data_IF_365469776858
#
_entry.id   IF_365469776858
#
_cell.length_a   1.000
_cell.length_b   1.000
_cell.length_c   1.000
_cell.angle_alpha   90.00
_cell.angle_beta   90.00
_cell.angle_gamma   90.00
#
_symmetry.space_group_name_H-M   'P 1'
#
loop_
_entity.id
_entity.type
_entity.pdbx_description
1 polymer ?
#
# COMPACT_ATOMS: atom_id res chain seq x y z
N UNK A 1 12.88 -23.29 -21.98
CA UNK A 1 11.55 -22.19 -21.82
C UNK A 1 11.42 -22.71 -20.06
N UNK A 2 10.91 -23.72 -19.53
CA UNK A 2 10.11 -24.21 -18.19
C UNK A 2 11.33 -23.76 -17.79
N UNK A 3 13.04 -24.04 -17.93
CA UNK A 3 13.87 -23.98 -16.86
C UNK A 3 14.36 -23.23 -16.82
N UNK A 4 13.99 -21.80 -17.98
CA UNK A 4 14.96 -20.28 -18.07
C UNK A 4 13.62 -19.55 -17.34
N UNK A 5 12.48 -20.12 -16.85
CA UNK A 5 11.51 -18.74 -16.03
C UNK A 5 11.81 -19.59 -15.00
N UNK A 6 11.63 -20.82 -14.34
CA UNK A 6 12.07 -21.07 -13.36
C UNK A 6 13.55 -20.08 -12.54
N UNK A 7 14.44 -20.27 -13.06
CA UNK A 7 15.77 -19.06 -12.97
C UNK A 7 15.41 -17.91 -13.00
N UNK A 8 14.67 -17.23 -14.10
CA UNK A 8 14.43 -16.12 -13.60
C UNK A 8 13.18 -15.56 -12.70
N UNK A 9 12.54 -16.73 -12.40
CA UNK A 9 11.37 -16.29 -11.15
C UNK A 9 11.99 -16.46 -10.11
N UNK A 10 12.95 -17.24 -10.00
CA UNK A 10 13.52 -18.00 -8.50
C UNK A 10 14.75 -16.74 -8.29
N UNK A 11 15.25 -15.71 -9.23
CA UNK A 11 15.90 -14.30 -8.79
C UNK A 11 15.13 -14.06 -8.83
N UNK A 12 14.23 -13.77 -9.15
CA UNK A 12 13.44 -11.98 -8.89
C UNK A 12 12.76 -12.42 -7.53
N UNK A 13 12.46 -13.40 -7.33
CA UNK A 13 11.62 -13.66 -5.72
C UNK A 13 12.88 -13.57 -4.89
N UNK A 14 14.17 -13.76 -5.04
CA UNK A 14 14.78 -14.00 -4.31
C UNK A 14 15.39 -12.52 -4.10
N UNK A 15 15.58 -11.92 -5.31
CA UNK A 15 15.86 -10.17 -5.02
C UNK A 15 15.42 -9.60 -4.14
N UNK A 16 13.84 -9.40 -4.98
CA UNK A 16 12.61 -9.12 -3.91
C UNK A 16 12.87 -9.43 -2.12
N UNK A 17 13.26 -10.05 -1.83
CA UNK A 17 12.83 -10.73 -0.39
C UNK A 17 14.43 -9.95 -0.02
N UNK A 18 15.35 -9.87 -0.80
CA UNK A 18 16.68 -9.69 -0.18
C UNK A 18 16.49 -8.07 0.18
N UNK A 19 16.13 -7.49 -1.06
CA UNK A 19 15.62 -6.03 -0.68
C UNK A 19 15.01 -5.56 0.16
N UNK A 20 13.80 -6.60 0.27
CA UNK A 20 12.73 -6.31 1.26
C UNK A 20 13.03 -6.61 2.62
N UNK A 21 14.14 -7.18 2.65
CA UNK A 21 14.72 -7.95 4.35
C UNK A 21 15.64 -6.81 4.59
N UNK A 22 16.16 -5.46 4.04
CA UNK A 22 17.13 -4.74 4.15
C UNK A 22 16.45 -3.89 5.33
N UNK A 23 15.46 -3.26 5.06
CA UNK A 23 14.73 -2.52 6.32
C UNK A 23 14.71 -3.15 7.93
N UNK A 24 14.53 -4.53 7.69
CA UNK A 24 14.29 -5.09 8.89
C UNK A 24 15.66 -5.58 9.43
N UNK A 25 16.86 -5.02 8.76
CA UNK A 25 18.25 -5.72 9.65
C UNK A 25 18.63 -4.49 10.38
N UNK A 26 17.98 -3.05 10.44
CA UNK A 26 18.04 -2.51 11.16
C UNK A 26 17.25 -1.70 12.43
N UNK A 27 17.81 -1.16 13.72
CA UNK A 27 16.32 -0.62 14.59
C UNK A 27 16.32 0.45 14.07
N UNK A 28 15.61 1.49 13.49
CA UNK A 28 15.20 2.36 13.18
C UNK A 28 14.31 2.96 14.42
N UNK A 29 14.50 4.35 14.73
CA UNK A 29 13.75 5.59 15.74
C UNK A 29 12.83 5.64 15.24
N UNK A 30 11.41 6.03 16.09
CA UNK A 30 10.11 5.95 15.59
C UNK A 30 10.08 7.59 14.52
N UNK A 31 10.94 8.09 14.69
CA UNK A 31 11.17 9.56 13.50
C UNK A 31 11.80 9.15 12.30
N UNK A 32 12.62 8.07 12.42
CA UNK A 32 13.35 7.23 11.21
C UNK A 32 12.40 6.63 10.21
N UNK A 33 11.62 5.99 11.20
CA UNK A 33 10.40 5.05 10.60
C UNK A 33 9.15 6.32 9.84
N UNK A 34 8.92 6.87 10.51
CA UNK A 34 8.38 8.20 9.88
C UNK A 34 8.66 8.39 8.87
N UNK A 35 9.88 9.24 9.02
CA UNK A 35 10.52 9.43 7.59
C UNK A 35 10.67 8.60 6.14
N UNK A 36 10.64 6.97 6.58
CA UNK A 36 11.23 6.23 5.41
C UNK A 36 9.45 5.86 4.71
N UNK A 37 8.31 5.57 5.81
CA UNK A 37 7.38 5.42 5.95
C UNK A 37 6.63 6.60 4.30
N UNK A 38 6.90 7.96 5.01
CA UNK A 38 6.71 8.47 3.82
C UNK A 38 7.39 8.82 3.03
N UNK A 39 8.80 8.32 2.44
CA UNK A 39 9.30 7.85 1.82
C UNK A 39 9.11 6.84 0.73
N UNK A 40 8.52 5.63 1.26
CA UNK A 40 7.89 4.92 0.91
C UNK A 40 6.57 4.89 0.20
N UNK A 41 5.58 5.74 0.44
CA UNK A 41 4.34 6.37 -0.07
C UNK A 41 4.89 7.01 -1.49
N UNK A 42 5.56 7.43 -1.41
CA UNK A 42 6.21 8.29 -2.74
C UNK A 42 7.06 7.56 -3.56
N UNK A 43 7.65 5.92 -3.20
CA UNK A 43 7.85 5.38 -4.11
C UNK A 43 6.84 4.27 -4.56
N UNK A 44 5.80 3.91 -3.71
CA UNK A 44 4.72 3.34 -4.28
C UNK A 44 3.87 4.76 -5.13
N UNK A 45 3.81 5.39 -5.05
CA UNK A 45 3.31 6.52 -5.91
C UNK A 45 4.29 6.72 -7.16
N UNK A 46 5.48 6.50 -7.25
CA UNK A 46 6.45 6.29 -8.40
C UNK A 46 6.24 5.50 -8.79
N UNK A 47 6.46 4.00 -8.21
CA UNK A 47 6.41 3.11 -9.28
C UNK A 47 5.31 2.78 -9.82
N UNK A 48 4.05 3.44 -9.04
CA UNK A 48 2.78 3.19 -9.84
C UNK A 48 2.57 4.42 -11.25
N UNK A 49 2.92 5.44 -10.99
CA UNK A 49 2.71 6.30 -12.35
C UNK A 49 3.93 6.72 -13.08
N UNK A 50 5.11 6.20 -12.84
CA UNK A 50 6.34 5.78 -13.51
C UNK A 50 6.73 5.23 -14.32
N UNK A 51 6.13 3.91 -13.68
CA UNK A 51 6.60 2.39 -13.88
C UNK A 51 5.80 1.65 -14.53
N UNK A 52 4.88 1.41 -13.78
CA UNK A 52 3.30 0.22 -13.83
C UNK A 52 2.79 0.59 -14.65
N UNK A 53 2.09 1.78 -15.03
CA UNK A 53 1.28 2.20 -15.80
C UNK A 53 1.72 2.58 -16.77
N UNK A 54 3.25 3.43 -17.28
CA UNK A 54 3.64 3.23 -18.40
C UNK A 54 3.37 2.43 -18.99
N UNK A 55 4.54 1.15 -18.28
CA UNK A 55 4.61 -0.13 -19.35
C UNK A 55 3.54 -0.59 -19.30
N UNK A 56 1.92 -0.92 -18.83
CA UNK A 56 0.91 -1.40 -18.71
C UNK A 56 0.11 -1.08 -20.57
N UNK A 57 0.29 0.68 -20.48
CA UNK A 57 -0.30 0.97 -21.36
C UNK A 57 0.24 0.85 -23.14
N UNK A 58 1.90 0.35 -22.69
CA UNK A 58 2.42 0.58 -23.92
C UNK A 58 2.30 -0.91 -24.07
N UNK A 59 2.01 -2.12 -23.15
CA UNK A 59 1.95 -3.74 -23.37
C UNK A 59 0.14 -3.43 -24.22
N UNK A 60 -0.69 -2.60 -23.80
CA UNK A 60 -1.71 -3.05 -24.25
C UNK A 60 -1.82 -2.16 -25.46
N UNK A 61 -0.73 -0.90 -26.06
CA UNK A 61 -0.73 -0.29 -27.29
C UNK A 61 -0.31 -1.02 -28.47
N UNK A 62 0.98 -2.01 -28.03
CA UNK A 62 1.78 -2.89 -28.58
C UNK A 62 0.69 -4.35 -29.18
N UNK A 63 -0.16 -4.66 -28.67
CA UNK A 63 -1.16 -5.80 -28.69
C UNK A 63 -2.01 -5.73 -29.23
N UNK A 64 -2.62 -4.17 -29.80
CA UNK A 64 -3.70 -3.51 -30.55
C UNK A 64 -3.42 -2.24 -31.16
N UNK A 65 -2.51 -2.74 -32.66
CA UNK A 65 -1.54 -1.86 -33.00
C UNK A 65 -3.21 -1.32 -34.12
N UNK A 66 -3.36 0.13 -34.13
CA UNK A 66 -4.18 0.87 -34.42
C UNK A 66 -4.33 1.76 -33.53
N UNK A 67 -5.89 2.06 -33.34
CA UNK A 67 -6.39 3.28 -33.13
C UNK A 67 -5.88 3.11 -30.95
N UNK A 68 -5.59 3.54 -30.63
CA UNK A 68 -5.12 3.29 -28.61
C UNK A 68 -6.25 3.62 -28.11
N UNK A 69 -6.35 2.05 -27.47
CA UNK A 69 -7.55 1.62 -26.61
C UNK A 69 -8.18 2.14 -24.85
N UNK A 70 -8.28 3.56 -25.69
CA UNK A 70 -7.89 4.44 -24.07
C UNK A 70 -8.79 4.35 -23.19
N UNK A 71 -10.24 4.10 -23.88
CA UNK A 71 -11.45 3.25 -22.79
C UNK A 71 -11.42 1.93 -21.88
N UNK A 72 -10.47 1.01 -22.65
CA UNK A 72 -9.61 -0.09 -21.93
C UNK A 72 -8.79 -0.02 -20.95
N UNK A 73 -7.63 1.33 -21.22
CA UNK A 73 -6.71 1.32 -20.39
C UNK A 73 -7.50 1.89 -18.96
N UNK A 74 -8.41 2.83 -19.32
CA UNK A 74 -9.48 3.72 -18.27
C UNK A 74 -9.81 2.80 -17.28
N UNK A 75 -10.75 1.94 -17.85
CA UNK A 75 -11.63 0.70 -17.44
C UNK A 75 -10.85 -0.07 -16.93
N UNK A 76 -9.46 -0.63 -16.95
CA UNK A 76 -8.39 -1.42 -16.13
C UNK A 76 -7.72 -0.85 -15.36
N UNK A 77 -7.65 0.52 -15.38
CA UNK A 77 -7.49 1.27 -13.75
C UNK A 77 -8.54 1.28 -12.55
N UNK A 78 -9.25 1.68 -13.14
CA UNK A 78 -10.46 2.10 -12.58
C UNK A 78 -11.28 0.52 -11.57
N UNK A 79 -10.99 -0.51 -12.81
CA UNK A 79 -11.10 -1.88 -11.71
C UNK A 79 -10.53 -1.62 -11.10
N UNK A 80 -9.06 -1.89 -11.35
CA UNK A 80 -7.87 -2.45 -10.35
C UNK A 80 -7.95 -1.17 -9.13
N UNK A 81 -8.33 -0.26 -9.18
CA UNK A 81 -8.62 0.97 -7.90
C UNK A 81 -9.66 0.36 -7.55
N UNK A 82 -10.91 0.01 -7.65
CA UNK A 82 -12.40 -0.52 -7.80
C UNK A 82 -12.21 -1.89 -6.96
N UNK A 83 -11.55 -2.74 -7.12
CA UNK A 83 -11.08 -3.87 -6.49
C UNK A 83 -10.20 -4.24 -5.31
N UNK A 84 -9.27 -3.34 -5.28
CA UNK A 84 -9.15 -2.51 -3.84
C UNK A 84 -9.68 -1.79 -3.13
N UNK A 85 -10.26 -0.95 -3.15
CA UNK A 85 -11.36 -0.35 -2.53
C UNK A 85 -12.55 -1.44 -1.96
N UNK A 86 -13.24 -2.01 -2.72
CA UNK A 86 -13.86 -3.44 -2.48
C UNK A 86 -13.17 -4.52 -1.14
N UNK A 87 -12.16 -4.52 -1.65
CA UNK A 87 -11.21 -5.57 -0.81
C UNK A 87 -10.93 -4.77 0.27
N UNK A 88 -10.77 -4.11 0.48
CA UNK A 88 -10.80 -2.82 1.93
C UNK A 88 -11.93 -3.38 2.51
N UNK A 89 -13.26 -2.72 1.80
CA UNK A 89 -13.85 -2.77 2.89
C UNK A 89 -14.58 -3.76 2.97
N UNK A 90 -14.47 -4.81 2.81
CA UNK A 90 -14.71 -6.09 2.48
C UNK A 90 -13.73 -6.65 4.06
N UNK A 91 -12.56 -6.31 3.64
CA UNK A 91 -11.75 -7.14 5.08
C UNK A 91 -11.53 -6.79 5.89
N UNK A 92 -12.11 -4.97 6.06
CA UNK A 92 -12.04 -4.31 7.24
C UNK A 92 -13.54 -3.60 7.76
N UNK A 93 -14.38 -4.44 7.95
CA UNK A 93 -15.95 -3.65 7.94
C UNK A 93 -16.36 -3.21 9.17
N UNK A 94 -15.13 -2.57 9.88
CA UNK A 94 -15.25 -1.93 11.47
C UNK A 94 -14.14 -1.09 11.76
N UNK A 95 -14.70 0.28 11.32
CA UNK A 95 -13.99 1.37 12.54
C UNK A 95 -15.02 2.86 12.14
N UNK A 96 -16.21 2.52 12.02
CA UNK A 96 -17.58 3.25 12.20
C UNK A 96 -18.48 3.10 13.05
N UNK A 97 -17.82 2.95 14.48
CA UNK A 97 -18.78 2.23 15.72
C UNK A 97 -19.04 4.10 16.22
N UNK A 98 -20.47 4.62 15.80
CA UNK A 98 -20.82 5.50 16.49
C UNK A 98 -21.00 5.12 17.99
N UNK A 99 -20.28 5.63 18.64
CA UNK A 99 -20.75 5.73 20.08
C UNK A 99 -21.84 6.28 20.34
N UNK A 100 -23.10 5.59 20.06
CA UNK A 100 -24.13 5.88 20.79
C UNK A 100 -24.04 5.27 22.39
N UNK A 101 -24.13 5.71 23.55
CA UNK A 101 -25.19 5.16 24.78
C UNK A 101 -24.59 5.65 25.87
N UNK A 102 -25.54 6.64 26.56
CA UNK A 102 -25.40 7.94 27.32
C UNK A 102 -26.16 8.33 28.14
N UNK A 103 -27.28 8.71 27.80
CA UNK A 103 -28.30 9.15 28.84
C UNK A 103 -28.80 8.47 29.72
N UNK A 104 -28.47 9.47 31.04
CA UNK A 104 -29.50 9.06 32.32
C UNK A 104 -30.85 9.87 32.30
N UNK A 105 -31.87 8.91 32.14
CA UNK A 105 -33.19 9.51 32.93
C UNK A 105 -33.12 10.99 33.21
N UNK A 106 -35.00 11.12 32.47
CA UNK A 106 -36.22 11.76 33.47
C UNK A 106 -36.25 13.50 32.85
N UNK A 107 -37.79 13.56 33.25
CA UNK A 107 -39.02 15.03 33.46
C UNK A 107 -38.52 15.63 32.01
N UNK A 108 -39.90 15.53 31.24
CA UNK A 108 -41.13 16.34 31.44
C UNK A 108 -41.10 17.71 30.92
N UNK A 109 -42.01 17.89 29.94
CA UNK A 109 -42.86 19.11 29.96
C UNK A 109 -42.33 20.33 28.99
N UNK A 110 -43.01 20.33 27.75
CA UNK A 110 -43.91 21.61 27.57
C UNK A 110 -43.51 22.91 26.83
N UNK A 111 -43.82 22.99 26.01
CA UNK A 111 -44.24 24.32 25.33
C UNK A 111 -43.30 25.68 25.09
N UNK A 112 -43.46 25.77 23.79
CA UNK A 112 -42.81 26.46 22.98
C UNK A 112 -43.41 27.89 23.33
N UNK A 113 -42.75 29.17 23.42
CA UNK A 113 -42.14 29.34 21.91
C UNK A 113 -41.41 31.31 22.03
N UNK A 114 -40.32 31.22 21.01
CA UNK A 114 -39.65 32.57 20.25
C UNK A 114 -38.68 32.72 21.11
N UNK A 115 -37.36 32.87 19.98
CA UNK A 115 -36.32 34.40 19.86
C UNK A 115 -35.80 34.62 20.77
N UNK A 116 -34.48 34.14 20.92
CA UNK A 116 -33.39 34.83 20.51
C UNK A 116 -31.80 34.52 20.38
N UNK A 117 -31.00 34.46 19.56
CA UNK A 117 -29.89 34.20 19.70
C UNK A 117 -28.95 35.32 20.70
N UNK A 118 -28.29 35.13 21.57
CA UNK A 118 -26.78 35.43 22.36
C UNK A 118 -25.93 34.22 22.31
N UNK A 119 -24.49 34.59 22.17
CA UNK A 119 -23.99 33.61 23.23
C UNK A 119 -23.00 34.61 24.21
N UNK A 120 -22.79 33.97 25.31
CA UNK A 120 -22.46 34.11 26.73
C UNK A 120 -20.90 34.40 26.83
N UNK A 121 -20.74 35.23 27.74
CA UNK A 121 -19.16 35.15 27.70
C UNK A 121 -18.29 34.12 28.96
N UNK A 122 -17.22 33.98 29.05
CA UNK A 122 -16.34 34.17 30.19
C UNK A 122 -15.95 33.66 31.30
N UNK A 123 -14.75 32.77 31.73
CA UNK A 123 -14.42 33.26 33.06
C UNK A 123 -14.24 32.04 34.37
N UNK A 124 -13.23 31.23 34.76
CA UNK A 124 -13.08 31.10 36.29
C UNK A 124 -13.45 29.44 36.33
N UNK A 125 -12.48 28.64 37.17
CA UNK A 125 -12.10 29.16 38.47
C UNK A 125 -11.14 27.68 39.21
N UNK A 126 -9.97 27.87 39.11
CA UNK A 126 -9.00 26.81 40.05
C UNK A 126 -9.29 26.85 41.29
N UNK A 127 -9.75 25.04 41.57
CA UNK A 127 -9.25 24.61 42.86
C UNK A 127 -7.90 23.44 43.03
N UNK A 128 -7.86 23.29 43.87
CA UNK A 128 -6.23 22.35 44.55
C UNK A 128 -6.55 21.19 44.61
N UNK A 129 -5.70 20.48 44.74
CA UNK A 129 -4.78 19.40 45.75
C UNK A 129 -5.73 18.32 46.80
N UNK A 130 -5.53 17.50 46.24
CA UNK A 130 -4.90 16.51 47.49
C UNK A 130 -5.82 15.65 48.14
N UNK A 131 -5.54 13.95 47.60
CA UNK A 131 -5.13 12.89 48.50
C UNK A 131 -4.98 12.08 47.67
N UNK A 132 -3.34 11.41 48.43
CA UNK A 132 -3.20 9.90 47.65
C UNK A 132 -3.90 8.58 48.47
N UNK A 133 -4.38 7.55 48.02
CA UNK A 133 -4.07 6.12 48.56
C UNK A 133 -4.07 5.08 47.66
N UNK A 134 -3.16 4.36 47.71
CA UNK A 134 -2.61 3.16 47.33
C UNK A 134 -4.06 2.33 47.18
N UNK A 135 -4.08 1.23 46.07
CA UNK A 135 -4.50 -0.15 45.78
C UNK A 135 -4.38 -0.52 44.71
N UNK A 136 -3.22 -1.66 44.62
CA UNK A 136 -2.79 -2.68 44.33
C UNK A 136 -4.03 -2.98 43.51
N UNK A 137 -4.21 -3.38 41.98
CA UNK A 137 -5.10 -4.79 41.34
C UNK A 137 -4.73 -4.67 39.59
N UNK A 138 -4.10 -5.78 39.33
CA UNK A 138 -3.62 -6.47 38.11
C UNK A 138 -3.86 -5.87 36.97
N UNK A 139 -2.74 -5.10 36.26
CA UNK A 139 -2.61 -5.25 34.96
C UNK A 139 -2.65 -5.95 33.97
N UNK A 140 -3.63 -6.27 33.47
CA UNK A 140 -3.75 -7.41 32.32
C UNK A 140 -4.77 -7.27 31.25
N UNK A 141 -4.28 -6.76 30.65
CA UNK A 141 -4.71 -6.08 28.81
C UNK A 141 -4.86 -5.11 28.63
N UNK A 142 -4.78 -3.96 27.28
CA UNK A 142 -5.27 -4.39 25.86
C UNK A 142 -3.84 -5.07 24.81
N UNK A 143 -3.44 -5.67 25.26
CA UNK A 143 -2.38 -6.22 23.93
C UNK A 143 -3.15 -6.96 22.33
N UNK A 144 -4.33 -7.25 22.79
CA UNK A 144 -5.09 -7.79 21.51
C UNK A 144 -5.92 -7.04 20.83
N UNK A 145 -5.77 -5.82 21.08
CA UNK A 145 -6.38 -4.58 20.88
C UNK A 145 -5.36 -3.91 19.41
N UNK A 146 -4.56 -3.38 19.74
CA UNK A 146 -3.37 -2.94 19.50
C UNK A 146 -2.77 -4.02 17.79
N UNK A 147 -2.85 -5.71 18.63
CA UNK A 147 -2.21 -6.23 17.50
C UNK A 147 -3.19 -6.49 15.96
N UNK A 148 -4.27 -6.45 16.39
CA UNK A 148 -5.22 -6.45 15.69
C UNK A 148 -5.54 -5.30 14.49
N UNK A 149 -5.39 -4.02 15.09
CA UNK A 149 -5.48 -3.05 14.39
C UNK A 149 -3.64 -2.67 13.51
N UNK A 150 -2.72 -3.17 13.94
CA UNK A 150 -1.76 -3.63 12.51
C UNK A 150 -1.95 -4.45 11.84
N UNK A 151 -2.74 -5.49 12.20
CA UNK A 151 -3.21 -6.50 10.92
C UNK A 151 -3.88 -5.98 10.31
N UNK A 152 -4.82 -5.16 10.62
CA UNK A 152 -6.07 -4.61 9.56
C UNK A 152 -5.29 -3.62 8.90
N UNK A 153 -4.10 -2.96 8.86
CA UNK A 153 -3.38 -1.90 8.07
C UNK A 153 -2.70 -2.47 7.17
N UNK A 154 -1.41 -3.48 7.51
CA UNK A 154 -0.85 -4.29 6.92
C UNK A 154 -0.88 -5.35 5.89
N UNK A 155 -2.34 -5.67 6.06
CA UNK A 155 -2.77 -6.53 5.31
C UNK A 155 -3.76 -6.29 3.56
N UNK A 156 -4.47 -4.56 3.70
CA UNK A 156 -4.44 -4.42 2.89
C UNK A 156 -2.86 -4.35 1.75
N UNK A 157 -2.48 -3.72 2.35
CA UNK A 157 -1.07 -3.21 1.91
C UNK A 157 -0.54 -4.48 1.29
N UNK A 158 -0.36 -5.71 1.53
CA UNK A 158 0.23 -6.77 1.41
C UNK A 158 -0.56 -7.53 0.30
N UNK A 159 -1.71 -7.56 0.30
CA UNK A 159 -3.05 -7.65 -0.65
C UNK A 159 -2.58 -6.70 -2.03
N UNK A 160 -2.72 -5.53 -1.86
CA UNK A 160 -2.18 -4.70 -3.50
C UNK A 160 -0.63 -5.16 -3.48
N UNK A 161 -0.23 -5.45 -2.86
CA UNK A 161 1.40 -5.83 -3.50
C UNK A 161 1.28 -7.27 -4.18
N UNK A 162 0.48 -8.37 -3.70
CA UNK A 162 0.36 -9.74 -3.83
C UNK A 162 0.03 -9.34 -5.31
N UNK A 163 -1.48 -8.78 -5.26
CA UNK A 163 -1.67 -8.58 -6.67
C UNK A 163 -0.98 -8.07 -7.85
N UNK A 164 -0.26 -7.39 -7.88
CA UNK A 164 0.79 -6.52 -8.25
C UNK A 164 2.05 -7.80 -8.86
N UNK A 165 2.66 -8.03 -8.16
CA UNK A 165 3.81 -9.20 -8.08
C UNK A 165 2.91 -10.53 -8.97
N UNK A 166 1.51 -10.71 -8.80
CA UNK A 166 1.07 -11.63 -9.91
C UNK A 166 0.67 -10.99 -11.08
N UNK A 167 0.36 -9.90 -11.50
CA UNK A 167 0.81 -9.33 -13.00
C UNK A 167 2.20 -9.24 -13.29
N UNK A 168 3.33 -9.22 -12.81
CA UNK A 168 4.44 -9.36 -12.80
C UNK A 168 4.86 -10.62 -13.18
N UNK A 169 4.28 -11.70 -12.56
CA UNK A 169 4.31 -13.15 -12.82
C UNK A 169 4.03 -13.17 -14.44
N UNK A 170 2.82 -12.75 -14.65
CA UNK A 170 1.94 -13.13 -15.80
C UNK A 170 2.96 -12.32 -17.26
N UNK A 171 3.77 -10.95 -16.96
CA UNK A 171 4.34 -10.82 -17.74
C UNK A 171 5.90 -11.28 -18.31
N UNK A 172 6.27 -11.60 -16.92
CA UNK A 172 7.57 -12.90 -16.92
C UNK A 172 7.20 -14.38 -17.94
N UNK A 173 6.10 -14.70 -17.70
CA UNK A 173 5.68 -15.90 -17.92
C UNK A 173 5.34 -15.69 -19.45
N UNK A 174 4.72 -14.34 -19.99
CA UNK A 174 4.28 -13.70 -21.66
C UNK A 174 5.86 -14.07 -22.51
N UNK A 175 6.52 -13.06 -21.90
CA UNK A 175 7.20 -12.38 -22.54
C UNK A 175 8.84 -13.03 -22.75
N UNK A 176 9.23 -14.04 -21.23
CA UNK A 176 10.15 -14.69 -20.90
C UNK A 176 11.48 -13.52 -21.50
N UNK A 177 11.43 -12.59 -22.36
CA UNK A 177 12.52 -12.08 -22.36
C UNK A 177 13.71 -10.94 -20.97
N UNK A 178 14.85 -11.51 -21.35
CA UNK A 178 15.86 -10.95 -20.10
C UNK A 178 15.69 -9.38 -20.11
N UNK A 179 15.13 -8.52 -20.66
CA UNK A 179 15.12 -7.42 -21.15
C UNK A 179 14.07 -7.33 -19.74
N UNK A 180 12.81 -7.94 -20.06
CA UNK A 180 11.48 -7.50 -19.11
C UNK A 180 11.67 -8.18 -17.94
N UNK A 181 12.62 -9.31 -17.98
CA UNK A 181 12.86 -9.65 -16.09
C UNK A 181 13.84 -8.67 -15.49
N UNK A 182 14.71 -8.08 -16.45
CA UNK A 182 15.97 -7.07 -15.88
C UNK A 182 15.05 -5.90 -15.16
N UNK A 183 14.07 -5.30 -16.02
CA UNK A 183 13.03 -4.31 -15.92
C UNK A 183 12.34 -4.57 -14.41
N UNK A 184 11.58 -5.62 -14.36
CA UNK A 184 10.94 -6.05 -13.11
C UNK A 184 11.89 -5.90 -12.17
N UNK A 185 13.51 -6.66 -11.90
CA UNK A 185 13.88 -6.52 -11.28
C UNK A 185 14.38 -5.15 -10.50
N UNK A 186 14.60 -4.40 -11.09
CA UNK A 186 15.02 -2.57 -11.31
C UNK A 186 13.70 -2.11 -10.07
N UNK A 187 12.28 -2.02 -11.38
CA UNK A 187 11.09 -1.79 -10.53
C UNK A 187 10.59 -2.35 -9.42
N UNK A 188 10.87 -3.43 -8.97
CA UNK A 188 10.44 -4.16 -7.85
C UNK A 188 11.14 -3.82 -6.52
N UNK A 189 12.82 -3.24 -6.98
CA UNK A 189 13.35 -2.78 -5.64
C UNK A 189 12.64 -1.96 -4.80
N UNK A 190 12.08 -0.94 -5.61
CA UNK A 190 11.71 0.29 -4.93
C UNK A 190 10.33 -0.34 -4.23
N UNK A 191 9.90 -0.84 -4.66
CA UNK A 191 8.82 -1.54 -4.39
C UNK A 191 8.00 -2.07 -2.94
N UNK A 192 9.84 -2.76 -2.82
CA UNK A 192 10.15 -4.05 -1.49
C UNK A 192 10.37 -3.64 -0.62
N UNK A 193 10.88 -2.36 -1.05
CA UNK A 193 11.46 -1.34 0.27
C UNK A 193 10.76 -0.38 0.83
N UNK A 194 9.55 0.13 -0.33
CA UNK A 194 8.18 0.87 0.27
C UNK A 194 7.41 -0.28 1.13
N UNK A 195 7.28 -1.27 0.67
CA UNK A 195 6.98 -2.32 1.37
C UNK A 195 6.57 -2.43 2.64
N UNK A 196 8.00 -2.84 2.80
CA UNK A 196 8.60 -3.33 4.23
C UNK A 196 8.61 -1.82 5.56
N UNK A 197 8.98 -0.80 4.57
CA UNK A 197 9.10 0.51 5.47
C UNK A 197 7.59 0.75 5.76
N UNK A 198 6.81 0.86 4.82
CA UNK A 198 5.15 0.75 5.27
C UNK A 198 4.89 -0.24 6.31
N UNK A 199 5.29 -1.24 6.36
CA UNK A 199 4.84 -2.79 6.98
C UNK A 199 5.77 -2.20 8.73
N UNK A 200 6.97 -1.78 8.47
CA UNK A 200 7.53 -1.55 10.00
C UNK A 200 6.86 -0.31 10.67
N UNK A 201 6.27 0.37 10.39
CA UNK A 201 5.37 1.98 10.23
C UNK A 201 3.78 1.50 10.78
N UNK A 202 3.54 0.24 11.15
CA UNK A 202 2.45 -0.13 11.46
C UNK A 202 2.90 -0.90 12.74
N UNK A 203 1.86 -1.28 13.93
CA UNK A 203 2.32 -1.92 14.89
C UNK A 203 2.39 -3.54 14.55
N UNK A 204 2.85 -4.01 13.78
CA UNK A 204 3.34 -5.20 13.67
C UNK A 204 4.78 -5.84 14.05
N UNK A 205 4.73 -6.66 14.25
CA UNK A 205 5.91 -7.54 15.01
C UNK A 205 6.81 -7.75 13.70
N UNK A 206 8.50 -7.95 14.04
CA UNK A 206 9.20 -7.50 13.10
C UNK A 206 9.22 -9.46 12.28
N UNK A 207 8.80 -10.53 13.24
CA UNK A 207 8.55 -11.76 12.61
C UNK A 207 7.27 -11.63 11.72
N UNK A 208 6.05 -10.56 12.10
CA UNK A 208 5.36 -10.96 11.10
C UNK A 208 5.64 -10.03 10.14
N UNK A 209 6.51 -9.00 10.11
CA UNK A 209 6.51 -8.30 8.83
C UNK A 209 7.40 -8.97 7.58
N UNK A 210 8.69 -10.00 8.21
CA UNK A 210 8.99 -10.91 7.40
C UNK A 210 8.38 -11.51 7.08
N UNK A 211 7.12 -12.24 7.28
CA UNK A 211 6.13 -13.14 6.75
C UNK A 211 5.28 -12.92 5.44
N UNK A 212 5.44 -11.15 5.60
CA UNK A 212 4.76 -10.27 4.75
C UNK A 212 5.58 -9.85 3.56
N UNK A 213 6.85 -10.00 4.07
CA UNK A 213 7.55 -9.52 2.69
C UNK A 213 8.02 -10.97 2.24
N UNK A 214 8.03 -12.12 2.89
CA UNK A 214 7.78 -13.27 2.33
C UNK A 214 6.84 -14.06 1.09
N UNK A 215 5.71 -13.58 1.33
CA UNK A 215 4.23 -13.82 0.95
C UNK A 215 4.40 -12.94 -0.56
N UNK A 216 4.72 -11.60 -0.34
CA UNK A 216 4.93 -10.45 -1.54
C UNK A 216 6.30 -11.11 -2.06
N UNK A 217 7.08 -11.89 -2.01
CA UNK A 217 8.46 -12.07 -2.75
C UNK A 217 8.10 -13.70 -3.32
N UNK A 218 7.19 -14.34 -2.77
CA UNK A 218 6.40 -15.05 -3.45
C UNK A 218 5.38 -15.26 -4.53
N UNK A 219 4.85 -13.69 -4.92
CA UNK A 219 3.30 -13.74 -4.99
C UNK A 219 3.66 -13.91 -6.71
N UNK A 220 4.66 -13.26 -7.34
CA UNK A 220 5.68 -13.20 -8.43
C UNK A 220 5.86 -14.92 -8.84
N UNK A 221 7.08 -15.08 -8.36
CA UNK A 221 7.38 -16.48 -9.44
C UNK A 221 6.28 -17.23 -8.74
N UNK A 222 5.40 -17.52 -7.79
CA UNK A 222 4.17 -18.44 -7.66
C UNK A 222 3.47 -18.35 -8.78
N UNK A 223 2.95 -16.73 -9.33
CA UNK A 223 2.46 -16.20 -10.77
C UNK A 223 2.90 -16.48 -12.12
N UNK A 224 4.14 -16.17 -11.88
CA UNK A 224 4.94 -16.96 -13.29
C UNK A 224 4.68 -18.26 -13.62
N UNK A 225 4.88 -18.82 -12.68
CA UNK A 225 4.90 -20.52 -12.67
C UNK A 225 2.88 -20.84 -12.95
N UNK A 226 2.35 -20.68 -12.39
CA UNK A 226 1.28 -20.50 -12.66
C UNK A 226 0.40 -20.23 -14.26
N UNK A 227 0.80 -18.78 -14.63
CA UNK A 227 0.81 -18.29 -15.81
C UNK A 227 0.99 -19.12 -16.94
N UNK A 228 2.40 -19.49 -16.87
CA UNK A 228 2.87 -20.53 -17.71
C UNK A 228 2.44 -21.64 -18.11
N UNK A 229 1.94 -22.30 -16.68
CA UNK A 229 1.19 -23.92 -17.01
C UNK A 229 -0.05 -23.46 -17.61
N UNK A 230 -0.77 -22.50 -17.54
CA UNK A 230 -2.24 -22.11 -18.14
C UNK A 230 -1.90 -22.08 -19.02
N UNK A 231 -1.19 -21.08 -19.78
CA UNK A 231 -0.77 -20.72 -20.81
C UNK A 231 0.12 -21.82 -22.18
N UNK A 232 0.61 -23.05 -21.43
CA UNK A 232 1.32 -23.99 -22.23
C UNK A 232 -0.02 -25.15 -22.21
N UNK A 233 -1.41 -25.08 -21.47
CA UNK A 233 -2.10 -25.97 -21.39
C UNK A 233 -3.62 -25.59 -22.14
N UNK A 234 -4.07 -23.76 -22.40
CA UNK A 234 -4.88 -23.73 -22.81
C UNK A 234 -4.70 -23.18 -24.57
N UNK A 235 -3.40 -23.24 -24.77
CA UNK A 235 -3.07 -22.80 -26.19
C UNK A 235 -3.59 -21.42 -26.27
N UNK A 236 -3.75 -20.42 -25.41
CA UNK A 236 -3.65 -18.89 -25.45
C UNK A 236 -2.63 -18.41 -24.95
N UNK A 237 -1.29 -18.67 -26.18
CA UNK A 237 -0.22 -17.78 -26.05
C UNK A 237 0.16 -16.64 -25.52
N UNK A 238 1.16 -15.95 -25.32
CA UNK A 238 1.50 -14.67 -24.98
C UNK A 238 0.34 -13.37 -25.31
N UNK A 239 -1.17 -13.82 -24.96
CA UNK A 239 -1.83 -12.58 -24.75
C UNK A 239 -1.29 -11.20 -24.61
N UNK A 240 -0.67 -10.25 -25.52
CA UNK A 240 -0.20 -9.07 -24.79
C UNK A 240 -1.15 -8.21 -24.29
N UNK A 241 -2.51 -8.54 -24.61
CA UNK A 241 -3.31 -7.43 -24.50
C UNK A 241 -4.25 -8.04 -22.74
N UNK A 242 -3.73 -9.38 -22.43
CA UNK A 242 -3.85 -9.53 -21.02
C UNK A 242 -2.63 -9.50 -20.28
N UNK A 243 -1.71 -9.01 -20.78
CA UNK A 243 -0.52 -8.80 -19.78
C UNK A 243 -0.72 -6.84 -19.71
N UNK A 244 -1.10 -6.16 -20.86
CA UNK A 244 -1.34 -4.89 -20.60
C UNK A 244 -2.04 -5.00 -19.86
N UNK A 245 -3.36 -5.52 -19.88
CA UNK A 245 -4.77 -5.51 -18.74
C UNK A 245 -4.70 -5.69 -17.33
N UNK A 246 -3.17 -6.61 -17.21
CA UNK A 246 -3.34 -7.00 -15.66
C UNK A 246 -2.05 -5.81 -15.24
N UNK A 247 -1.47 -5.39 -15.88
CA UNK A 247 -0.45 -4.74 -15.49
C UNK A 247 -0.96 -3.10 -15.21
N UNK A 248 -2.32 -2.36 -15.74
CA UNK A 248 -3.14 -1.83 -15.73
C UNK A 248 -3.92 -1.79 -14.39
N UNK A 249 -4.74 -2.81 -14.62
CA UNK A 249 -5.19 -3.26 -13.11
C UNK A 249 -4.44 -2.99 -11.82
N UNK A 250 -3.23 -3.69 -12.05
CA UNK A 250 -1.97 -3.68 -10.95
C UNK A 250 -1.77 -2.02 -10.59
N UNK A 251 -1.72 -1.46 -12.02
CA UNK A 251 -1.66 -0.03 -11.32
C UNK A 251 -2.83 1.05 -10.75
N UNK A 252 -3.80 0.55 -11.09
CA UNK A 252 -5.08 0.92 -10.17
C UNK A 252 -5.14 0.28 -8.91
N UNK A 253 -4.73 -0.49 -8.45
CA UNK A 253 -4.43 -0.87 -7.11
C UNK A 253 -3.54 -0.61 -6.25
N UNK A 254 -2.54 -0.30 -7.29
CA UNK A 254 -1.45 0.79 -6.79
C UNK A 254 -1.25 2.26 -6.08
N UNK A 255 -2.24 2.86 -7.30
CA UNK A 255 -2.62 3.82 -6.91
C UNK A 255 -3.33 4.24 -5.41
N UNK A 256 -4.73 3.07 -5.38
CA UNK A 256 -5.30 3.02 -4.03
C UNK A 256 -4.35 3.03 -3.15
N UNK A 257 -3.50 1.71 -3.17
CA UNK A 257 -2.74 2.07 -2.13
C UNK A 257 -1.78 2.85 -1.43
N UNK A 258 -1.05 3.63 -2.49
CA UNK A 258 -0.64 4.92 -2.55
C UNK A 258 -1.53 5.75 -1.72
N UNK A 259 -2.16 6.19 -1.83
CA UNK A 259 -3.37 7.25 -2.11
C UNK A 259 -4.13 7.55 -0.95
N UNK A 260 -4.49 5.91 -0.95
CA UNK A 260 -6.00 5.70 -0.24
C UNK A 260 -5.22 4.97 1.44
N UNK A 261 -4.55 4.01 1.42
CA UNK A 261 -3.84 3.58 2.68
C UNK A 261 -3.04 4.52 2.92
N UNK A 262 -2.67 5.01 2.65
CA UNK A 262 -0.92 5.96 2.91
C UNK A 262 -1.05 7.48 2.66
N UNK A 263 -1.83 7.93 3.83
CA UNK A 263 -2.61 9.23 3.64
C UNK A 263 -0.73 10.51 3.26
N UNK A 264 -1.10 10.85 2.61
CA UNK A 264 -0.10 11.88 1.83
C UNK A 264 0.11 13.18 2.74
N UNK A 265 -1.40 13.47 3.49
CA UNK A 265 -1.27 14.86 3.46
C UNK A 265 -2.22 14.31 5.47
N UNK A 266 -1.22 14.08 6.16
CA UNK A 266 -1.10 14.58 7.97
C UNK A 266 -0.31 15.98 8.43
N UNK A 267 -1.75 17.19 8.15
CA UNK A 267 -0.66 18.09 8.92
C UNK A 267 -0.63 17.78 10.78
N UNK A 268 0.37 17.43 10.69
CA UNK A 268 1.08 17.67 12.57
C UNK A 268 1.00 18.85 13.20
N UNK A 269 -0.24 19.22 13.87
CA UNK A 269 -0.54 20.13 14.63
C UNK A 269 0.08 19.69 16.26
N UNK A 270 0.57 18.11 16.35
CA UNK A 270 1.69 18.34 17.34
C UNK A 270 3.18 19.04 17.35
N UNK A 271 3.68 18.95 18.98
CA UNK A 271 5.19 19.41 19.11
C UNK A 271 5.74 17.88 18.86
N UNK A 272 6.93 17.47 17.59
CA UNK A 272 7.23 16.48 17.77
C UNK A 272 6.72 15.78 16.30
N UNK A 273 5.92 16.48 15.47
CA UNK A 273 5.68 15.85 14.20
C UNK A 273 6.65 16.80 12.94
N UNK A 274 6.65 15.48 11.71
CA UNK A 274 7.30 16.29 10.90
C UNK A 274 6.40 17.53 10.23
N UNK A 275 6.96 18.33 10.04
CA UNK A 275 6.48 19.52 9.12
C UNK A 275 6.20 19.11 7.98
N UNK A 276 5.29 20.03 7.04
CA UNK A 276 4.41 19.68 5.95
C UNK A 276 5.51 19.61 4.99
N UNK A 277 6.18 20.55 4.86
CA UNK A 277 7.25 21.09 3.89
C UNK A 277 8.06 19.43 3.73
N UNK A 278 8.86 19.30 4.56
CA UNK A 278 9.49 18.09 4.60
C UNK A 278 8.98 16.98 4.25
N UNK A 279 7.41 16.84 4.34
CA UNK A 279 6.81 15.29 4.04
C UNK A 279 6.52 15.55 3.00
N UNK A 280 6.47 16.58 1.70
CA UNK A 280 6.01 17.04 0.86
C UNK A 280 6.89 16.56 -0.14
N UNK A 281 8.08 17.01 0.22
CA UNK A 281 9.47 16.64 -0.68
C UNK A 281 9.92 15.38 -0.20
N UNK A 282 10.14 14.08 0.85
CA UNK A 282 10.06 13.31 0.80
C UNK A 282 9.61 12.41 0.03
N UNK A 283 8.64 12.87 -0.28
CA UNK A 283 7.23 12.25 -1.12
C UNK A 283 7.50 12.63 -2.32
N UNK A 284 7.87 13.54 -3.04
CA UNK A 284 8.17 13.71 -4.46
C UNK A 284 9.53 13.24 -4.37
N UNK A 285 10.51 13.11 -3.57
CA UNK A 285 12.08 12.50 -3.79
C UNK A 285 11.59 11.31 -3.81
N UNK A 286 10.40 10.61 -3.39
CA UNK A 286 10.17 8.99 -3.42
C UNK A 286 9.42 8.84 -4.50
N UNK A 287 8.96 9.65 -4.95
CA UNK A 287 8.14 9.64 -6.22
C UNK A 287 9.26 9.34 -7.67
N UNK A 288 10.23 10.09 -7.21
CA UNK A 288 11.31 10.27 -9.02
C UNK A 288 12.31 9.24 -8.74
N UNK A 289 12.65 8.39 -7.68
CA UNK A 289 13.65 7.45 -7.76
C UNK A 289 13.12 6.35 -8.71
N UNK A 290 11.58 5.86 -8.57
CA UNK A 290 11.30 4.77 -9.74
C UNK A 290 11.70 4.96 -10.75
N UNK A 291 11.20 6.45 -10.96
CA UNK A 291 10.91 6.84 -12.70
C UNK A 291 12.55 7.36 -13.04
N UNK A 292 13.48 7.84 -12.19
CA UNK A 292 14.69 7.96 -12.35
C UNK A 292 15.55 6.36 -12.76
N UNK A 293 15.03 5.46 -11.86
CA UNK A 293 15.56 3.64 -12.09
C UNK A 293 15.21 3.78 -13.46
N UNK A 294 13.64 3.46 -13.33
CA UNK A 294 13.25 3.08 -15.11
C UNK A 294 14.15 3.71 -16.57
N UNK A 295 14.40 5.17 -16.31
CA UNK A 295 14.73 5.45 -17.08
C UNK A 295 16.61 5.26 -17.59
N UNK A 296 17.23 5.16 -16.35
CA UNK A 296 18.54 4.74 -16.50
C UNK A 296 18.99 3.29 -17.41
N UNK A 297 17.49 2.50 -17.53
CA UNK A 297 18.02 0.93 -18.04
C UNK A 297 17.13 0.95 -19.63
N UNK A 298 16.35 1.84 -19.46
CA UNK A 298 15.93 2.31 -21.11
C UNK A 298 16.33 2.51 -22.12
N UNK A 299 17.57 3.14 -22.12
CA UNK A 299 18.72 3.25 -22.88
C UNK A 299 18.81 2.36 -23.61
N UNK A 300 18.27 1.03 -24.12
CA UNK A 300 18.77 0.12 -24.62
C UNK A 300 18.36 -0.66 -25.99
N UNK A 301 16.44 0.29 -26.41
CA UNK A 301 16.35 -0.19 -27.44
C UNK A 301 16.37 0.89 -28.14
#
# INVERSE_FOLDING_TARGET
>A
MALQLLVMSAILGAATFGVGMLPLFYAFSKNHLERLSVLGTGLLLGAALGVIIPEGVEATIEANPGKPPTGRIALALIIGFTLMLIMEQLISPSSHSHSLDGVPSNAQKLGSPLTDIEFDAELGDLSQAGRATDHTAASSLPISLDLHSGKDRAFPLLLGLAIHGSADGLALAGAMSFVVFLALIIHKAPTSLAFTTSLLSTSLSRPNCKKYVAIFSASTPLSAIVSYVLFSSLGKGNDGNLIGMALLISGGTFLYVATVLQPVSNHGTLPGDMKAASRVFLITIGMFIPLALSSLFDHGH
#
